data_IF_221091204949
#
_entry.id   IF_221091204949
#
_cell.length_a   1.000
_cell.length_b   1.000
_cell.length_c   1.000
_cell.angle_alpha   90.00
_cell.angle_beta   90.00
_cell.angle_gamma   90.00
#
_symmetry.space_group_name_H-M   'P 1'
#
loop_
_entity.id
_entity.type
_entity.pdbx_description
1 polymer ?
#
# COMPACT_ATOMS: atom_id res chain seq x y z
N UNK A 1 -14.67 -11.66 13.46
CA UNK A 1 -13.50 -11.67 13.96
C UNK A 1 -12.90 -9.95 13.00
N UNK A 2 -13.12 -9.17 13.93
CA UNK A 2 -12.48 -7.63 13.56
C UNK A 2 -11.13 -7.76 13.52
N UNK A 3 -10.39 -7.33 11.92
CA UNK A 3 -9.13 -7.00 11.93
C UNK A 3 -8.80 -6.33 12.65
N UNK A 4 -7.85 -6.64 13.93
CA UNK A 4 -7.08 -5.45 14.53
C UNK A 4 -5.70 -5.18 13.79
N UNK A 5 -6.20 -3.98 13.12
CA UNK A 5 -4.84 -2.94 12.78
C UNK A 5 -4.70 -2.48 13.72
N UNK A 6 -3.47 -2.20 13.94
CA UNK A 6 -2.33 -1.13 14.52
C UNK A 6 -2.91 0.12 14.04
N UNK A 7 -2.95 1.74 14.57
CA UNK A 7 -3.35 3.10 14.48
C UNK A 7 -2.25 2.89 13.26
N UNK A 8 -1.04 2.53 13.20
CA UNK A 8 -0.53 3.15 11.65
C UNK A 8 -0.25 2.13 10.71
N UNK A 9 -0.56 1.16 10.70
CA UNK A 9 -1.31 -0.07 9.35
C UNK A 9 -2.77 0.80 8.92
N UNK A 10 -3.79 0.74 9.88
CA UNK A 10 -4.87 1.83 9.44
C UNK A 10 -4.35 3.29 8.99
N UNK A 11 -3.55 4.00 9.05
CA UNK A 11 -2.90 5.27 8.18
C UNK A 11 -2.50 4.85 6.98
N UNK A 12 -1.56 3.46 6.95
CA UNK A 12 -0.97 2.60 5.37
C UNK A 12 -2.49 2.47 4.79
N UNK A 13 -3.00 1.67 5.32
CA UNK A 13 -4.38 1.38 4.81
C UNK A 13 -5.49 1.99 3.91
N UNK A 14 -5.57 3.29 4.47
CA UNK A 14 -6.33 4.10 4.32
C UNK A 14 -5.69 4.94 3.62
N UNK A 15 -4.53 4.87 3.37
CA UNK A 15 -3.64 5.82 2.02
C UNK A 15 -3.65 5.19 1.09
N UNK A 16 -3.43 3.73 0.95
CA UNK A 16 -3.83 3.03 0.02
C UNK A 16 -4.74 3.29 -0.76
N UNK A 17 -6.05 2.94 -0.05
CA UNK A 17 -7.61 2.97 -0.55
C UNK A 17 -7.63 4.55 -1.20
N UNK A 18 -7.20 5.73 -0.57
CA UNK A 18 -7.56 6.52 -1.18
C UNK A 18 -6.98 7.09 -2.59
N UNK A 19 -5.56 6.31 -2.76
CA UNK A 19 -4.38 6.81 -3.78
C UNK A 19 -4.20 5.20 -4.47
N UNK A 20 -4.70 4.19 -4.88
CA UNK A 20 -4.57 3.22 -5.22
C UNK A 20 -4.18 3.58 -6.46
N UNK A 21 -4.92 3.99 -7.59
CA UNK A 21 -4.96 4.41 -9.15
C UNK A 21 -3.94 5.06 -9.11
N UNK A 22 -3.18 5.90 -8.13
CA UNK A 22 -1.81 6.67 -8.43
C UNK A 22 -0.86 5.48 -7.91
N UNK A 23 -0.70 5.28 -6.95
CA UNK A 23 0.35 3.73 -6.91
C UNK A 23 0.51 2.79 -7.46
N UNK A 24 -0.46 2.54 -8.48
CA UNK A 24 -0.92 1.68 -9.68
C UNK A 24 -0.19 1.92 -11.03
N UNK A 25 -0.47 3.68 -11.02
CA UNK A 25 0.31 4.15 -12.40
C UNK A 25 1.77 4.18 -12.00
N UNK A 26 2.18 4.84 -10.34
CA UNK A 26 3.65 4.65 -10.11
C UNK A 26 4.51 3.40 -10.39
N UNK A 27 3.97 2.43 -9.68
CA UNK A 27 4.06 1.14 -10.02
C UNK A 27 4.11 0.48 -11.47
N UNK A 28 3.89 1.26 -12.23
CA UNK A 28 4.01 0.85 -13.65
C UNK A 28 4.76 2.29 -14.22
N UNK A 29 5.30 3.08 -14.08
CA UNK A 29 6.56 4.19 -14.30
C UNK A 29 7.43 4.04 -14.43
N UNK A 30 8.40 4.52 -16.01
CA UNK A 30 9.66 3.94 -15.90
C UNK A 30 10.75 4.07 -15.14
N UNK A 31 10.68 5.75 -13.99
CA UNK A 31 11.64 5.95 -13.17
C UNK A 31 11.45 4.47 -12.38
N UNK A 32 12.27 3.78 -11.83
CA UNK A 32 12.77 2.74 -11.00
C UNK A 32 12.83 2.79 -10.13
N UNK A 33 13.43 4.27 -9.34
CA UNK A 33 13.12 4.65 -7.53
C UNK A 33 11.74 4.83 -7.71
N UNK A 34 10.61 5.93 -8.23
CA UNK A 34 9.13 5.43 -7.87
C UNK A 34 8.74 4.56 -8.27
N UNK A 35 8.51 3.27 -9.31
CA UNK A 35 8.05 2.11 -8.69
C UNK A 35 8.60 1.13 -8.21
N UNK A 36 9.87 1.25 -7.68
CA UNK A 36 9.91 0.76 -6.58
C UNK A 36 9.57 1.00 -5.01
N UNK A 37 9.66 1.91 -4.58
CA UNK A 37 8.60 2.70 -3.98
C UNK A 37 7.14 2.59 -3.70
N UNK A 38 6.34 2.50 -5.24
CA UNK A 38 5.14 1.96 -4.77
C UNK A 38 4.53 0.69 -4.92
N UNK A 39 5.87 -0.56 -5.63
CA UNK A 39 5.08 -1.57 -5.44
C UNK A 39 5.60 -2.36 -3.88
N UNK A 40 6.79 -1.19 -2.89
CA UNK A 40 6.75 -1.54 -1.44
C UNK A 40 5.98 -1.10 -1.21
N UNK A 41 4.92 -0.16 -1.07
CA UNK A 41 4.34 0.68 -0.51
C UNK A 41 2.48 -0.92 -0.59
N UNK A 42 2.71 -1.10 -2.31
CA UNK A 42 1.53 -1.58 -2.90
C UNK A 42 1.24 -3.39 -1.46
N UNK A 43 2.70 -3.90 -1.55
CA UNK A 43 3.15 -4.86 -1.10
C UNK A 43 2.79 -4.98 0.59
N UNK A 44 3.18 -3.97 0.66
CA UNK A 44 3.15 -3.84 2.00
C UNK A 44 1.36 -3.89 2.91
N UNK A 45 0.92 -3.24 2.35
CA UNK A 45 -0.55 -3.07 2.61
C UNK A 45 -1.47 -4.51 2.33
N UNK A 46 -1.02 -4.94 1.06
CA UNK A 46 -1.53 -6.32 0.94
C UNK A 46 -1.00 -6.97 1.89
N UNK A 47 0.26 -7.50 2.04
CA UNK A 47 0.66 -8.43 3.69
C UNK A 47 0.24 -7.77 5.14
N UNK A 48 -0.26 -6.70 4.87
CA UNK A 48 -0.66 -6.07 6.49
C UNK A 48 -2.21 -6.91 6.59
N UNK A 49 -2.88 -6.63 5.45
CA UNK A 49 -4.41 -7.13 4.78
C UNK A 49 -4.43 -8.75 4.86
N UNK A 50 -3.22 -9.30 4.53
CA UNK A 50 -3.24 -10.91 4.92
C UNK A 50 -3.09 -11.02 5.99
N UNK A 51 -2.53 -10.72 7.09
CA UNK A 51 -1.60 -10.99 8.20
C UNK A 51 -3.06 -10.82 9.44
N UNK A 52 -3.59 -10.02 8.98
CA UNK A 52 -4.92 -9.74 9.53
C UNK A 52 -6.52 -10.07 9.24
#
# INVERSE_FOLDING_TARGET
MEKRYTDFEMRLISYYDKHKDLLEILARYDDMLLQAIALSFIKNVEDIKKRN
#
